data_IF_919089335703
#
_entry.id   IF_919089335703
#
_cell.length_a   1.000
_cell.length_b   1.000
_cell.length_c   1.000
_cell.angle_alpha   90.00
_cell.angle_beta   90.00
_cell.angle_gamma   90.00
#
_symmetry.space_group_name_H-M   'P 1'
#
loop_
_entity.id
_entity.type
_entity.pdbx_description
1 polymer ?
#
# COMPACT_ATOMS: atom_id res chain seq x y z
N UNK A 1 0.94 20.31 -20.14
CA UNK A 1 1.94 19.77 -19.16
C UNK A 1 2.17 20.79 -17.91
N UNK A 2 1.72 22.07 -18.26
CA UNK A 2 2.79 22.95 -17.18
C UNK A 2 2.28 22.97 -15.60
N UNK A 3 1.11 22.11 -14.96
CA UNK A 3 1.13 21.93 -13.67
C UNK A 3 1.07 20.47 -12.91
N UNK A 4 1.58 19.57 -13.81
CA UNK A 4 1.59 18.56 -13.58
C UNK A 4 2.80 18.19 -12.01
N UNK A 5 3.27 19.32 -11.84
CA UNK A 5 3.79 18.84 -10.34
C UNK A 5 3.33 19.43 -8.84
N UNK A 6 1.77 20.29 -9.33
CA UNK A 6 1.43 20.36 -8.14
C UNK A 6 0.76 19.11 -7.08
N UNK A 7 0.43 18.33 -7.81
CA UNK A 7 0.17 17.34 -7.52
C UNK A 7 0.99 15.79 -6.64
N UNK A 8 2.15 16.71 -6.57
CA UNK A 8 3.44 15.97 -5.98
C UNK A 8 3.60 17.01 -4.49
N UNK A 9 2.87 18.27 -4.54
CA UNK A 9 3.29 18.91 -3.28
C UNK A 9 2.73 18.49 -2.13
N UNK A 10 1.48 17.87 -1.94
CA UNK A 10 1.06 17.86 -0.64
C UNK A 10 1.85 16.29 -0.08
N UNK A 11 1.67 15.42 -0.92
CA UNK A 11 2.34 14.15 -0.80
C UNK A 11 4.16 14.46 0.03
N UNK A 12 4.87 15.18 -1.09
CA UNK A 12 5.57 15.51 -0.61
C UNK A 12 6.42 16.48 1.18
N UNK A 13 5.26 17.57 0.96
CA UNK A 13 5.15 18.02 2.54
C UNK A 13 4.63 16.72 3.90
N UNK A 14 4.02 15.83 3.02
CA UNK A 14 3.33 15.43 4.18
C UNK A 14 4.51 14.37 4.31
N UNK A 15 5.54 13.41 3.37
CA UNK A 15 6.51 12.67 3.61
C UNK A 15 7.39 13.21 4.81
N UNK A 16 7.86 14.37 4.08
CA UNK A 16 9.10 15.52 4.73
C UNK A 16 8.40 15.34 6.29
N UNK A 17 7.29 16.27 6.77
CA UNK A 17 6.90 16.51 7.71
C UNK A 17 6.72 14.76 8.58
N UNK A 18 6.35 13.95 8.06
CA UNK A 18 6.45 12.74 8.98
C UNK A 18 7.63 11.73 9.44
N UNK A 19 8.60 11.89 7.94
CA UNK A 19 10.00 11.47 8.25
C UNK A 19 10.63 12.36 9.41
N UNK A 20 10.47 13.70 9.48
CA UNK A 20 11.23 14.79 11.16
C UNK A 20 10.35 14.25 12.14
N UNK A 21 9.06 14.13 12.32
CA UNK A 21 8.41 13.58 13.08
C UNK A 21 8.61 12.44 13.58
N UNK A 22 8.97 11.29 13.37
CA UNK A 22 9.23 10.03 12.73
C UNK A 22 11.11 10.11 14.04
N UNK A 23 11.76 10.77 13.28
CA UNK A 23 13.06 10.89 14.23
C UNK A 23 13.18 11.54 15.03
N UNK A 24 11.97 12.32 15.07
CA UNK A 24 12.34 13.19 16.58
C UNK A 24 11.61 12.55 17.38
N UNK A 25 10.29 11.91 17.09
CA UNK A 25 9.82 10.92 18.54
C UNK A 25 10.20 9.74 18.61
N UNK A 26 11.15 9.05 17.62
CA UNK A 26 12.29 7.89 17.91
C UNK A 26 13.11 8.70 19.30
N UNK A 27 14.15 9.82 18.85
CA UNK A 27 14.87 10.00 19.83
C UNK A 27 14.67 10.50 21.35
N UNK A 28 13.47 11.15 21.14
CA UNK A 28 12.68 11.20 22.23
C UNK A 28 11.88 9.89 22.89
N UNK A 29 11.71 8.28 22.19
CA UNK A 29 11.33 7.22 22.90
C UNK A 29 12.74 7.14 23.60
N UNK A 30 13.83 6.92 22.96
CA UNK A 30 15.30 6.04 22.98
C UNK A 30 15.92 7.35 24.46
N UNK A 31 15.98 8.53 24.70
CA UNK A 31 15.96 9.29 26.03
C UNK A 31 15.21 8.64 26.75
N UNK A 32 13.90 8.35 26.79
CA UNK A 32 13.54 7.86 27.83
C UNK A 32 13.43 6.53 28.10
N UNK A 33 13.82 5.45 27.11
CA UNK A 33 14.17 4.43 27.73
C UNK A 33 16.14 4.42 28.10
N UNK A 34 16.77 5.15 27.74
CA UNK A 34 18.08 5.03 28.25
C UNK A 34 18.29 5.61 29.28
N UNK A 35 17.29 6.66 29.53
CA UNK A 35 17.06 7.13 31.19
C UNK A 35 16.46 6.30 32.19
N UNK A 36 16.22 5.23 32.08
CA UNK A 36 15.48 4.07 32.70
C UNK A 36 16.89 3.41 33.07
N UNK A 37 17.25 2.87 31.83
CA UNK A 37 17.95 1.54 31.81
C UNK A 37 19.31 1.87 30.71
N UNK A 38 20.63 2.35 30.75
CA UNK A 38 21.53 2.80 30.11
C UNK A 38 21.95 1.85 29.07
N UNK A 39 21.97 0.67 29.74
CA UNK A 39 22.58 -0.30 28.63
C UNK A 39 21.69 -1.34 27.97
N UNK A 40 20.79 -0.74 27.20
CA UNK A 40 19.84 -1.44 26.52
C UNK A 40 21.04 -1.31 25.07
N UNK A 41 20.95 -2.34 24.50
CA UNK A 41 21.16 -2.41 23.06
C UNK A 41 20.52 -3.27 22.35
N UNK A 42 19.66 -2.87 20.86
CA UNK A 42 18.76 -3.41 20.38
C UNK A 42 19.62 -4.42 19.70
N UNK A 43 20.90 -4.17 19.11
CA UNK A 43 21.29 -4.25 17.88
C UNK A 43 22.59 -4.74 18.19
N UNK A 44 22.81 -6.30 19.22
CA UNK A 44 24.43 -6.48 19.75
C UNK A 44 25.33 -7.12 18.49
N UNK A 45 24.92 -6.85 17.58
CA UNK A 45 25.94 -7.27 16.44
C UNK A 45 26.54 -6.24 15.46
N UNK A 46 25.83 -4.91 16.48
CA UNK A 46 26.82 -3.69 15.94
C UNK A 46 27.26 -2.86 17.48
N UNK A 47 28.48 -2.65 17.55
CA UNK A 47 28.95 -2.15 18.52
C UNK A 47 28.05 -1.06 18.93
N UNK A 48 27.73 -0.61 19.97
CA UNK A 48 26.54 1.07 19.41
C UNK A 48 26.16 1.12 20.93
N UNK A 49 25.38 2.34 20.85
CA UNK A 49 24.18 2.72 22.38
C UNK A 49 22.88 2.58 21.27
N UNK A 50 21.83 2.52 21.64
CA UNK A 50 20.43 2.40 20.96
C UNK A 50 20.63 3.45 20.20
N UNK A 51 20.91 4.78 20.64
CA UNK A 51 21.12 6.02 19.61
C UNK A 51 21.48 6.23 18.39
N UNK A 52 22.61 5.68 18.61
CA UNK A 52 23.54 5.09 17.41
C UNK A 52 22.86 4.22 16.36
N UNK A 53 22.37 2.88 17.11
CA UNK A 53 21.71 1.83 16.23
C UNK A 53 20.42 2.43 15.28
N UNK A 54 19.67 3.50 16.14
CA UNK A 54 18.81 3.55 15.53
C UNK A 54 19.00 4.69 14.07
N UNK A 55 20.03 5.61 14.44
CA UNK A 55 20.11 6.41 13.64
C UNK A 55 20.76 6.09 12.64
N UNK A 56 21.44 4.80 12.56
CA UNK A 56 22.10 4.34 11.64
C UNK A 56 21.11 3.31 10.72
N UNK A 57 20.30 2.48 11.41
CA UNK A 57 18.85 2.07 10.91
C UNK A 57 18.43 3.02 9.90
N UNK A 58 17.81 3.91 10.64
CA UNK A 58 17.17 4.63 9.64
C UNK A 58 18.17 5.37 8.31
N UNK A 59 19.40 5.78 8.22
CA UNK A 59 20.42 6.39 7.00
C UNK A 59 19.99 4.91 6.48
N UNK A 60 20.27 4.24 6.59
CA UNK A 60 20.92 2.97 6.18
C UNK A 60 19.19 2.56 5.03
N UNK A 61 18.25 2.36 5.72
CA UNK A 61 16.67 1.81 5.09
C UNK A 61 16.39 2.53 4.03
N UNK A 62 16.63 4.02 4.28
CA UNK A 62 15.99 4.82 2.55
C UNK A 62 16.83 4.71 1.87
N UNK A 63 18.15 4.67 1.61
CA UNK A 63 18.97 4.42 0.52
C UNK A 63 18.55 2.64 0.03
N UNK A 64 18.24 2.46 0.58
CA UNK A 64 17.65 0.72 0.46
C UNK A 64 16.33 0.58 -0.42
N UNK A 65 15.14 1.40 0.00
CA UNK A 65 13.97 1.48 -0.25
C UNK A 65 13.99 1.93 -1.39
N UNK A 66 15.09 2.82 -1.77
CA UNK A 66 15.32 4.01 -3.61
C UNK A 66 15.69 2.45 -4.19
N UNK A 67 16.92 2.03 -4.12
CA UNK A 67 17.40 0.83 -4.53
C UNK A 67 17.03 -0.37 -4.88
N UNK A 68 16.27 -0.45 -4.18
CA UNK A 68 15.41 -2.13 -3.98
C UNK A 68 14.16 -1.72 -5.30
N UNK A 69 13.48 -0.51 -4.90
CA UNK A 69 12.45 -0.02 -5.69
C UNK A 69 12.74 0.14 -7.13
N UNK A 70 14.36 0.36 -7.34
CA UNK A 70 14.90 0.34 -8.79
C UNK A 70 15.39 -0.57 -9.10
N UNK A 71 15.70 -1.27 -8.47
CA UNK A 71 16.34 -2.82 -9.08
C UNK A 71 15.35 -3.60 -9.29
N UNK A 72 14.52 -4.17 -8.00
CA UNK A 72 13.26 -5.56 -8.12
C UNK A 72 12.13 -5.23 -8.52
N UNK A 73 11.41 -3.78 -9.01
CA UNK A 73 10.04 -3.94 -9.16
C UNK A 73 10.36 -4.41 -10.86
N UNK A 74 11.10 -4.33 -11.55
CA UNK A 74 11.11 -4.81 -13.11
C UNK A 74 10.69 -6.27 -12.89
N UNK A 75 12.11 -6.90 -12.20
CA UNK A 75 12.09 -8.14 -12.28
C UNK A 75 11.07 -9.02 -11.31
N UNK A 76 10.54 -8.33 -10.21
CA UNK A 76 9.34 -8.77 -9.85
C UNK A 76 7.91 -9.06 -10.42
N UNK A 77 7.81 -7.36 -11.03
CA UNK A 77 6.79 -7.79 -12.16
C UNK A 77 6.36 -8.19 -13.07
N UNK A 78 7.13 -8.71 -13.77
CA UNK A 78 7.68 -9.42 -14.77
C UNK A 78 7.44 -11.27 -13.96
N UNK A 79 8.03 -11.59 -12.94
CA UNK A 79 7.35 -12.76 -12.49
C UNK A 79 5.93 -12.77 -12.28
N UNK A 80 5.41 -11.92 -11.63
CA UNK A 80 3.98 -11.43 -11.24
C UNK A 80 3.03 -11.43 -12.61
N UNK A 81 3.62 -11.57 -13.33
CA UNK A 81 3.03 -11.37 -15.15
C UNK A 81 3.20 -12.90 -15.15
N UNK A 82 4.11 -13.23 -15.35
CA UNK A 82 4.48 -15.21 -15.73
C UNK A 82 3.29 -16.07 -14.80
N UNK A 83 3.28 -15.08 -13.31
CA UNK A 83 2.30 -16.17 -12.51
C UNK A 83 1.16 -15.66 -12.57
N UNK A 84 0.62 -14.99 -12.98
CA UNK A 84 -0.68 -14.25 -13.52
C UNK A 84 -1.10 -15.27 -14.58
N UNK A 85 -0.18 -15.56 -15.97
CA UNK A 85 -0.18 -15.66 -17.03
C UNK A 85 -0.74 -17.10 -16.82
N UNK A 86 0.24 -18.56 -15.66
CA UNK A 86 0.01 -19.37 -15.69
C UNK A 86 -1.28 -20.06 -15.08
N UNK A 87 -1.61 -19.10 -13.71
CA UNK A 87 -2.88 -19.15 -13.25
C UNK A 87 -3.84 -19.16 -14.10
N UNK A 88 -3.91 -17.88 -14.61
CA UNK A 88 -5.32 -17.45 -15.30
C UNK A 88 -5.37 -17.34 -17.12
N UNK A 89 -4.61 -18.61 -17.39
CA UNK A 89 -4.56 -18.46 -18.84
C UNK A 89 -5.72 -19.30 -19.36
N UNK A 90 -5.86 -20.36 -18.63
CA UNK A 90 -7.53 -21.06 -18.88
C UNK A 90 -8.78 -20.18 -19.04
N UNK A 91 -8.87 -19.46 -18.37
CA UNK A 91 -10.41 -18.29 -18.30
C UNK A 91 -9.95 -16.82 -18.68
N UNK A 92 -8.84 -16.13 -18.58
CA UNK A 92 -8.72 -14.82 -18.75
C UNK A 92 -7.08 -15.05 -19.75
N UNK A 93 -7.68 -13.84 -20.82
CA UNK A 93 -6.72 -13.61 -22.01
C UNK A 93 -6.20 -12.13 -21.36
N UNK A 94 -4.92 -11.64 -21.41
CA UNK A 94 -3.94 -10.93 -21.03
C UNK A 94 -4.07 -9.73 -22.28
N UNK A 95 -4.19 -8.47 -22.36
CA UNK A 95 -4.33 -7.36 -23.31
C UNK A 95 -3.81 -6.07 -22.21
N UNK A 96 -3.62 -5.25 -23.46
CA UNK A 96 -2.77 -4.03 -23.00
C UNK A 96 -4.02 -2.69 -23.32
N UNK A 97 -4.02 -1.98 -22.15
CA UNK A 97 -5.32 -1.03 -22.35
C UNK A 97 -4.91 0.61 -21.97
N UNK A 98 -4.79 1.15 -23.03
CA UNK A 98 -4.72 2.75 -22.85
C UNK A 98 -5.14 3.05 -21.51
N UNK A 99 -4.76 3.53 -20.22
CA UNK A 99 -4.89 4.31 -19.11
C UNK A 99 -4.84 5.90 -19.63
N UNK A 100 -5.80 6.61 -18.89
CA UNK A 100 -5.85 8.04 -18.57
C UNK A 100 -4.52 8.37 -18.09
N UNK A 101 -4.07 9.90 -18.40
CA UNK A 101 -3.37 10.47 -17.62
C UNK A 101 -3.24 10.56 -16.01
N UNK A 102 -2.05 10.70 -15.14
CA UNK A 102 -1.44 10.23 -13.80
C UNK A 102 -2.53 10.46 -12.73
N UNK A 103 -1.76 10.07 -11.71
CA UNK A 103 -2.52 10.15 -10.73
C UNK A 103 -2.43 11.91 -10.03
N UNK A 104 -3.87 12.03 -8.98
CA UNK A 104 -4.01 12.99 -7.93
C UNK A 104 -3.70 12.80 -6.71
N UNK A 105 -3.43 14.05 -5.70
CA UNK A 105 -2.46 13.60 -4.80
C UNK A 105 -3.29 12.32 -3.98
N UNK A 106 -4.69 12.03 -3.84
CA UNK A 106 -5.37 11.92 -3.13
C UNK A 106 -4.89 10.07 -3.72
N UNK A 107 -4.87 10.21 -4.73
CA UNK A 107 -4.84 8.77 -5.19
C UNK A 107 -3.43 8.44 -4.99
N UNK A 108 -2.12 9.38 -4.89
CA UNK A 108 -0.73 9.00 -4.42
C UNK A 108 -1.00 8.88 -2.85
N UNK A 109 -1.91 9.27 -1.73
CA UNK A 109 -1.90 9.02 -0.58
C UNK A 109 -2.55 7.61 0.04
N UNK A 110 -3.63 7.61 -1.31
CA UNK A 110 -4.94 6.15 -0.83
C UNK A 110 -3.80 4.93 -1.28
N UNK A 111 -2.42 5.17 -1.91
CA UNK A 111 -1.64 3.94 -2.68
C UNK A 111 -0.74 3.44 -1.20
N UNK A 112 -0.25 4.42 -0.57
CA UNK A 112 0.65 4.49 0.49
C UNK A 112 -0.53 3.81 1.91
N UNK A 113 -1.51 3.64 1.88
CA UNK A 113 -2.20 3.63 3.05
C UNK A 113 -1.87 1.66 2.85
N UNK A 114 -1.95 1.36 2.22
CA UNK A 114 -2.31 -0.32 2.09
C UNK A 114 -0.95 -0.90 2.29
N UNK A 115 0.20 -0.48 2.05
CA UNK A 115 1.69 -1.16 2.00
C UNK A 115 2.17 -0.72 3.27
N UNK A 116 1.65 0.45 3.99
CA UNK A 116 2.10 0.84 5.52
C UNK A 116 1.36 -0.03 6.07
N UNK A 117 0.08 -0.39 6.22
CA UNK A 117 -0.24 -1.30 6.96
C UNK A 117 -0.05 -2.28 7.07
N UNK A 118 -0.04 -3.05 5.45
CA UNK A 118 0.90 -4.54 5.61
C UNK A 118 2.42 -4.54 6.18
N UNK A 119 3.15 -3.24 5.98
CA UNK A 119 4.71 -3.17 6.92
C UNK A 119 4.30 -3.18 8.05
N UNK A 120 3.23 -2.65 8.95
CA UNK A 120 3.13 -2.74 10.31
C UNK A 120 2.39 -4.11 10.87
N UNK A 121 1.56 -4.87 10.11
CA UNK A 121 1.35 -6.10 10.32
C UNK A 121 2.52 -7.15 10.28
N UNK A 122 3.65 -6.72 9.09
CA UNK A 122 4.64 -8.06 9.05
C UNK A 122 5.42 -7.41 9.82
N UNK A 123 5.68 -6.14 10.64
CA UNK A 123 6.72 -5.68 11.41
C UNK A 123 7.00 -6.34 12.94
N UNK A 124 5.53 -6.61 13.37
CA UNK A 124 5.53 -7.32 14.16
C UNK A 124 6.53 -8.98 13.99
N UNK A 125 5.26 -9.43 13.38
CA UNK A 125 6.37 -11.05 13.15
C UNK A 125 7.71 -11.09 12.96
N UNK A 126 8.38 -9.88 12.03
CA UNK A 126 9.96 -9.84 11.92
C UNK A 126 10.46 -10.11 13.53
N UNK A 127 9.61 -8.36 14.10
CA UNK A 127 10.26 -8.56 15.53
C UNK A 127 9.79 -9.72 16.49
N UNK A 128 9.02 -10.96 16.11
CA UNK A 128 9.15 -11.90 16.88
C UNK A 128 9.91 -13.00 16.17
N UNK A 129 10.31 -13.01 14.87
CA UNK A 129 11.18 -13.87 14.12
C UNK A 129 12.56 -13.37 14.44
N UNK A 130 12.77 -12.48 14.40
CA UNK A 130 13.90 -12.04 14.40
C UNK A 130 14.53 -11.53 16.02
N UNK A 131 13.68 -11.66 17.17
CA UNK A 131 14.30 -11.72 18.32
C UNK A 131 15.07 -12.42 18.80
N UNK A 132 16.53 -12.67 19.44
CA UNK A 132 17.35 -13.41 19.94
C UNK A 132 18.56 -13.72 18.61
N UNK A 133 18.41 -12.65 17.21
CA UNK A 133 18.57 -12.79 15.78
C UNK A 133 19.93 -11.61 15.81
N UNK A 134 18.70 -10.67 15.34
CA UNK A 134 18.96 -9.79 15.15
C UNK A 134 18.68 -8.80 16.26
N UNK A 135 17.63 -8.82 17.13
CA UNK A 135 17.09 -7.66 18.33
C UNK A 135 16.90 -8.23 19.04
N UNK A 136 17.72 -7.71 20.36
CA UNK A 136 18.17 -8.74 21.77
C UNK A 136 16.74 -7.28 22.58
N UNK A 137 15.91 -8.11 23.30
CA UNK A 137 15.45 -7.64 24.33
C UNK A 137 15.59 -8.07 25.81
N UNK A 138 16.88 -7.42 26.45
CA UNK A 138 17.23 -8.48 27.38
C UNK A 138 15.93 -8.50 28.26
N UNK A 139 16.01 -9.86 29.26
CA UNK A 139 14.94 -10.13 30.60
C UNK A 139 15.28 -9.19 30.92
N UNK A 140 13.53 -8.28 31.56
CA UNK A 140 13.66 -7.36 32.91
C UNK A 140 13.21 -7.73 34.41
N UNK A 141 13.07 -7.10 35.44
CA UNK A 141 12.20 -7.20 36.48
C UNK A 141 10.71 -6.65 35.70
N UNK A 142 9.75 -7.03 36.55
CA UNK A 142 8.37 -6.50 36.03
C UNK A 142 8.49 -5.19 36.57
N UNK A 143 8.97 -4.33 37.47
CA UNK A 143 8.52 -3.42 37.88
C UNK A 143 9.66 -2.40 36.18
N UNK A 144 10.64 -2.75 35.84
CA UNK A 144 11.25 -2.06 35.25
C UNK A 144 10.51 -2.10 33.48
N UNK A 145 10.30 -3.24 33.27
CA UNK A 145 9.42 -4.06 32.17
C UNK A 145 8.06 -2.71 32.14
N UNK A 146 7.46 -3.06 32.96
CA UNK A 146 6.24 -1.46 33.08
C UNK A 146 6.81 0.01 33.08
N UNK A 147 7.91 -0.23 33.30
CA UNK A 147 8.72 1.41 33.40
C UNK A 147 9.04 1.73 31.84
N UNK A 148 9.41 0.61 30.89
CA UNK A 148 10.18 1.02 29.94
C UNK A 148 9.75 0.56 28.87
N UNK A 149 8.54 -0.25 28.75
CA UNK A 149 7.40 -0.78 27.50
C UNK A 149 6.70 0.06 26.82
N UNK A 150 5.98 1.02 27.61
CA UNK A 150 5.36 2.35 26.93
C UNK A 150 6.23 3.21 26.03
N UNK A 151 7.48 3.14 25.94
CA UNK A 151 8.68 3.82 25.50
C UNK A 151 9.12 2.56 24.44
N UNK A 152 9.58 1.52 24.90
CA UNK A 152 10.31 0.83 23.86
C UNK A 152 9.40 0.08 22.77
N UNK A 153 8.07 -0.57 23.64
CA UNK A 153 6.96 -0.80 22.43
C UNK A 153 7.00 -0.12 20.97
N UNK A 154 6.55 0.71 21.36
CA UNK A 154 6.25 1.99 19.92
C UNK A 154 7.75 1.91 19.31
N UNK A 155 9.15 2.31 19.69
CA UNK A 155 10.25 2.19 19.16
C UNK A 155 10.32 1.18 18.29
N UNK A 156 10.21 -0.19 18.73
CA UNK A 156 10.89 -1.71 18.36
C UNK A 156 9.38 -1.55 17.07
N UNK A 157 8.02 -1.57 17.33
CA UNK A 157 6.71 -1.70 16.42
C UNK A 157 7.52 -1.29 15.16
N UNK A 158 7.93 0.31 15.38
CA UNK A 158 8.54 1.39 14.60
C UNK A 158 9.55 1.21 13.25
N UNK A 159 10.39 0.27 14.07
CA UNK A 159 11.72 -0.84 13.71
C UNK A 159 11.27 -1.70 12.71
N UNK A 160 10.41 -2.44 13.44
CA UNK A 160 10.28 -3.87 12.82
C UNK A 160 9.33 -3.06 11.53
N UNK A 161 8.20 -2.19 11.60
CA UNK A 161 7.80 -1.73 10.22
C UNK A 161 8.82 -1.20 9.50
N UNK A 162 9.44 -0.72 9.77
CA UNK A 162 10.45 -0.25 8.75
C UNK A 162 11.62 -1.25 8.22
N UNK A 163 11.54 -2.00 8.49
CA UNK A 163 12.58 -3.09 8.24
C UNK A 163 11.84 -3.82 7.15
N UNK A 164 10.07 -4.19 7.93
CA UNK A 164 9.11 -5.10 6.66
C UNK A 164 8.88 -4.43 5.83
N UNK A 165 8.97 -2.72 5.57
CA UNK A 165 8.60 -2.15 4.62
C UNK A 165 9.46 -2.32 3.55
N UNK A 166 10.91 -2.51 3.64
CA UNK A 166 11.63 -3.27 2.58
C UNK A 166 10.58 -4.47 1.31
N UNK A 167 10.08 -5.11 2.39
CA UNK A 167 9.38 -6.31 2.12
C UNK A 167 7.93 -5.58 1.14
N UNK A 168 7.70 -4.89 1.97
CA UNK A 168 6.51 -4.48 1.21
C UNK A 168 6.66 -3.90 0.12
N UNK A 169 7.50 -2.73 -0.12
CA UNK A 169 7.78 -2.03 -1.18
C UNK A 169 8.27 -2.79 -2.52
N UNK A 170 9.11 -4.17 -2.45
CA UNK A 170 9.54 -5.26 -2.99
C UNK A 170 8.19 -5.87 -3.68
N UNK A 171 7.15 -6.49 -2.71
CA UNK A 171 5.85 -6.87 -3.28
C UNK A 171 5.01 -5.90 -3.85
N UNK A 172 4.70 -4.49 -3.27
CA UNK A 172 3.53 -3.67 -3.60
C UNK A 172 4.16 -2.68 -5.30
N UNK A 173 5.13 -2.62 -5.24
CA UNK A 173 6.05 -1.96 -6.31
C UNK A 173 5.64 -2.39 -7.84
N UNK A 174 6.06 -3.93 -8.19
CA UNK A 174 5.91 -4.72 -9.03
C UNK A 174 4.00 -4.46 -9.11
N UNK A 175 3.19 -4.38 -8.30
CA UNK A 175 1.73 -4.33 -8.38
C UNK A 175 1.30 -3.26 -9.13
N UNK A 176 2.03 -2.12 -8.50
CA UNK A 176 1.91 -0.39 -8.87
C UNK A 176 2.31 -0.10 -10.26
N UNK A 177 3.70 -0.68 -10.73
CA UNK A 177 4.04 -0.70 -12.42
C UNK A 177 3.05 -1.78 -12.98
N UNK A 178 2.34 -2.75 -12.87
CA UNK A 178 1.29 -3.85 -13.60
C UNK A 178 0.13 -3.01 -13.79
N UNK A 179 -0.27 -2.47 -13.06
CA UNK A 179 -1.75 -1.42 -12.92
C UNK A 179 -1.31 -0.57 -13.89
N UNK A 180 -0.08 0.30 -13.29
CA UNK A 180 0.32 1.62 -13.95
C UNK A 180 0.42 1.63 -15.72
N UNK A 181 0.96 0.24 -15.95
CA UNK A 181 1.07 0.02 -17.71
C UNK A 181 0.09 -0.72 -18.16
N UNK A 182 -1.20 -0.43 -18.01
CA UNK A 182 -2.67 -1.19 -18.57
C UNK A 182 -2.15 -2.25 -18.83
N UNK A 183 -1.57 -3.15 -17.99
CA UNK A 183 -1.79 -4.56 -18.29
C UNK A 183 -3.25 -5.06 -17.50
N UNK A 184 -4.27 -5.72 -17.97
CA UNK A 184 -5.45 -6.25 -17.84
C UNK A 184 -5.49 -7.69 -18.40
N UNK A 185 -6.26 -7.97 -17.32
CA UNK A 185 -6.51 -9.83 -17.87
C UNK A 185 -8.43 -9.78 -18.12
N UNK A 186 -9.07 -9.92 -19.00
CA UNK A 186 -10.28 -10.29 -18.97
C UNK A 186 -11.26 -11.20 -19.65
N UNK A 187 -11.94 -11.49 -19.16
CA UNK A 187 -12.34 -13.03 -19.42
C UNK A 187 -12.83 -13.21 -21.15
N UNK A 188 -12.42 -14.68 -21.46
CA UNK A 188 -12.50 -14.88 -22.81
C UNK A 188 -13.47 -14.94 -22.98
N UNK A 189 -13.92 -14.86 -24.54
CA UNK A 189 -15.32 -14.77 -24.89
C UNK A 189 -16.10 -16.23 -25.27
N UNK A 190 -15.30 -17.24 -24.86
CA UNK A 190 -15.55 -18.65 -24.86
C UNK A 190 -16.06 -18.70 -23.26
N UNK A 191 -15.93 -18.22 -22.54
CA UNK A 191 -16.68 -18.37 -21.26
C UNK A 191 -17.80 -17.82 -20.93
N UNK A 192 -17.96 -16.85 -21.60
CA UNK A 192 -18.88 -15.36 -21.63
C UNK A 192 -20.33 -16.01 -21.83
N UNK A 193 -20.43 -17.38 -22.84
CA UNK A 193 -21.26 -18.28 -23.04
C UNK A 193 -22.05 -18.70 -22.17
N UNK A 194 -21.30 -19.33 -21.45
CA UNK A 194 -21.61 -20.04 -19.91
C UNK A 194 -22.23 -19.01 -18.94
N UNK A 195 -23.15 -18.41 -19.08
CA UNK A 195 -23.72 -16.94 -18.19
C UNK A 195 -22.39 -16.26 -17.27
N UNK A 196 -20.95 -16.32 -17.90
CA UNK A 196 -20.18 -15.80 -17.09
C UNK A 196 -20.43 -13.91 -16.82
N UNK A 197 -20.27 -13.17 -15.70
CA UNK A 197 -19.89 -11.85 -15.98
C UNK A 197 -18.83 -11.62 -17.07
N UNK A 198 -18.98 -11.00 -17.76
CA UNK A 198 -18.49 -9.77 -18.59
C UNK A 198 -17.04 -9.54 -16.80
N UNK A 199 -15.73 -10.08 -16.78
CA UNK A 199 -14.70 -9.46 -16.17
C UNK A 199 -13.43 -8.90 -16.49
N UNK A 200 -13.16 -7.25 -16.16
CA UNK A 200 -11.53 -6.86 -16.51
C UNK A 200 -10.90 -6.62 -15.18
N UNK A 201 -9.98 -7.23 -15.00
CA UNK A 201 -9.03 -6.47 -14.07
C UNK A 201 -7.63 -7.11 -14.35
N UNK A 202 -6.82 -5.45 -13.69
CA UNK A 202 -5.73 -5.19 -13.59
C UNK A 202 -4.70 -6.73 -12.88
N UNK A 203 -3.89 -6.73 -13.67
CA UNK A 203 -2.90 -7.61 -13.49
C UNK A 203 -2.46 -7.70 -12.30
N UNK A 204 -1.62 -5.95 -12.10
CA UNK A 204 -1.57 -5.91 -10.77
C UNK A 204 -2.72 -5.63 -9.26
N UNK A 205 -3.55 -5.45 -9.94
CA UNK A 205 -5.08 -4.65 -8.84
C UNK A 205 -5.33 -6.63 -8.35
N UNK A 206 -4.88 -7.46 -8.83
CA UNK A 206 -5.28 -9.08 -8.39
C UNK A 206 -4.57 -8.93 -7.11
N UNK A 207 -2.97 -8.83 -7.31
CA UNK A 207 -2.32 -9.38 -6.37
C UNK A 207 -2.20 -8.17 -5.32
N UNK A 208 -2.22 -6.94 -5.32
CA UNK A 208 -2.58 -5.74 -4.27
C UNK A 208 -4.10 -5.86 -3.53
N UNK A 209 -4.85 -6.59 -4.04
CA UNK A 209 -5.82 -7.30 -3.49
C UNK A 209 -5.69 -8.27 -2.42
N UNK A 210 -4.91 -8.96 -2.91
CA UNK A 210 -4.51 -10.27 -2.26
C UNK A 210 -3.96 -9.45 -0.61
N UNK A 211 -2.66 -9.10 -1.41
CA UNK A 211 -1.15 -8.53 -0.15
C UNK A 211 -2.11 -7.58 0.75
N UNK A 212 -3.22 -6.51 -0.02
CA UNK A 212 -4.09 -5.42 1.13
C UNK A 212 -4.87 -6.09 1.97
N UNK A 213 -5.22 -7.00 1.23
CA UNK A 213 -7.05 -7.75 2.21
C UNK A 213 -5.99 -8.15 3.25
N UNK A 214 -4.75 -8.87 3.08
CA UNK A 214 -3.60 -9.28 4.38
C UNK A 214 -3.83 -8.36 5.26
N UNK A 215 -3.32 -7.20 4.92
CA UNK A 215 -2.40 -6.15 5.67
C UNK A 215 -3.76 -5.05 6.14
N UNK A 216 -4.60 -5.33 5.46
CA UNK A 216 -6.29 -4.73 6.38
C UNK A 216 -6.58 -5.08 7.46
N UNK A 217 -6.55 -6.76 7.51
CA UNK A 217 -7.21 -7.68 8.26
C UNK A 217 -6.14 -7.90 9.25
N UNK A 218 -4.79 -7.46 8.61
CA UNK A 218 -3.46 -7.97 10.17
C UNK A 218 -3.25 -6.98 11.08
N UNK A 219 -3.48 -5.93 10.19
CA UNK A 219 -2.95 -4.64 11.03
C UNK A 219 -3.84 -4.35 12.65
N UNK A 220 -5.21 -4.46 12.35
CA UNK A 220 -6.10 -4.10 13.55
C UNK A 220 -6.11 -5.12 14.67
N UNK A 221 -5.71 -6.78 14.33
CA UNK A 221 -5.38 -7.76 15.26
C UNK A 221 -3.91 -7.44 16.40
N UNK A 222 -2.93 -7.09 15.02
CA UNK A 222 -1.09 -6.81 15.62
C UNK A 222 -1.55 -5.26 16.52
N UNK A 223 -1.99 -4.68 16.34
CA UNK A 223 -2.01 -3.39 16.72
C UNK A 223 -3.06 -3.61 18.07
N UNK A 224 -3.67 -4.45 18.12
CA UNK A 224 -4.74 -4.41 19.31
C UNK A 224 -3.75 -5.30 20.52
N UNK A 225 -3.36 -6.32 19.51
CA UNK A 225 -2.33 -7.20 20.22
C UNK A 225 -1.18 -6.70 20.93
N UNK A 226 -0.28 -5.68 20.28
CA UNK A 226 0.64 -4.92 20.69
C UNK A 226 -0.26 -3.89 22.11
N UNK A 227 -0.51 -2.85 21.52
CA UNK A 227 -0.92 -1.52 22.53
C UNK A 227 -2.26 -2.04 23.47
N UNK A 228 -2.71 -3.03 23.24
CA UNK A 228 -4.39 -2.94 24.25
C UNK A 228 -4.01 -4.59 25.08
N UNK A 229 -3.88 -5.83 24.21
CA UNK A 229 -3.89 -7.06 25.13
C UNK A 229 -2.46 -7.19 25.87
N UNK A 230 -1.31 -7.16 25.32
CA UNK A 230 0.14 -7.14 26.04
C UNK A 230 0.14 -6.25 27.07
N UNK A 231 -0.36 -4.55 26.83
CA UNK A 231 -0.44 -3.94 27.78
C UNK A 231 -1.01 -3.55 29.25
N UNK A 232 -2.20 -4.39 28.92
CA UNK A 232 -3.51 -4.32 30.09
C UNK A 232 -3.50 -5.44 30.62
N UNK A 233 -3.40 -6.56 29.82
CA UNK A 233 -3.92 -8.19 30.28
C UNK A 233 -2.90 -8.88 30.33
N UNK A 234 -1.59 -8.72 30.06
CA UNK A 234 -0.59 -9.45 30.48
C UNK A 234 0.30 -8.55 31.01
N UNK A 235 0.58 -7.61 30.90
CA UNK A 235 1.92 -6.51 32.08
C UNK A 235 0.94 -6.00 33.23
N UNK A 236 -0.37 -5.81 33.01
CA UNK A 236 -1.29 -5.63 34.18
C UNK A 236 -1.00 -3.87 34.55
N UNK A 237 -0.97 -3.40 33.17
CA UNK A 237 -1.29 -1.77 33.53
C UNK A 237 -2.46 -1.16 33.51
N UNK A 238 -3.04 0.12 34.53
CA UNK A 238 -4.13 0.48 34.86
C UNK A 238 -4.63 1.06 33.60
N UNK A 239 -5.58 0.57 33.33
CA UNK A 239 -6.56 0.99 32.27
C UNK A 239 -7.21 2.40 32.80
N UNK A 240 -5.98 3.17 32.52
CA UNK A 240 -7.04 4.60 33.10
C UNK A 240 -6.83 5.63 31.31
N UNK A 241 -7.54 6.84 31.57
CA UNK A 241 -8.00 7.52 30.24
C UNK A 241 -6.48 7.82 29.38
N UNK A 242 -5.50 8.16 30.13
CA UNK A 242 -4.57 8.50 29.65
C UNK A 242 -3.54 7.30 28.69
N UNK A 243 -3.32 6.18 29.54
CA UNK A 243 -3.26 5.00 28.84
C UNK A 243 -3.72 4.20 27.52
N UNK A 244 -5.09 4.53 27.60
CA UNK A 244 -6.11 3.68 26.35
C UNK A 244 -5.85 5.05 25.51
N UNK A 245 -5.90 6.37 25.52
CA UNK A 245 -5.65 7.53 24.61
C UNK A 245 -4.59 7.50 24.03
N UNK A 246 -2.84 7.21 24.64
CA UNK A 246 -1.81 7.07 23.97
C UNK A 246 -1.97 5.33 23.10
N UNK A 247 -2.52 4.22 23.61
CA UNK A 247 -2.75 3.31 23.08
C UNK A 247 -3.37 3.54 21.62
N UNK A 248 -4.32 4.33 21.37
CA UNK A 248 -4.76 4.90 20.60
C UNK A 248 -4.36 5.40 19.41
N UNK A 249 -3.69 6.70 20.11
CA UNK A 249 -2.62 7.32 19.09
C UNK A 249 -1.40 6.74 18.79
N UNK A 250 -0.65 5.83 19.11
CA UNK A 250 -0.06 4.62 19.19
C UNK A 250 -0.67 4.13 17.55
N UNK A 251 -1.91 3.45 17.52
CA UNK A 251 -2.64 2.56 16.70
C UNK A 251 -2.74 3.59 15.32
N UNK A 252 -3.50 4.38 15.70
CA UNK A 252 -3.28 5.12 14.47
C UNK A 252 -2.48 6.11 14.15
N UNK A 253 -1.44 6.49 14.79
CA UNK A 253 -0.64 7.35 14.55
C UNK A 253 0.73 6.91 13.65
N UNK A 254 0.99 5.76 14.10
CA UNK A 254 2.02 4.41 13.62
C UNK A 254 1.87 4.29 11.80
N UNK A 255 0.59 4.36 11.02
CA UNK A 255 0.30 3.87 9.66
C UNK A 255 0.92 5.47 9.19
N UNK A 256 0.29 6.55 9.47
CA UNK A 256 0.63 7.52 8.79
C UNK A 256 2.30 7.74 8.99
N UNK A 257 3.16 7.71 10.02
CA UNK A 257 4.66 8.10 10.17
C UNK A 257 5.38 6.64 9.45
N UNK A 258 4.76 5.18 8.87
CA UNK A 258 5.09 4.58 7.88
C UNK A 258 4.73 5.00 6.66
N UNK A 259 3.44 4.96 6.62
CA UNK A 259 3.15 5.90 4.88
C UNK A 259 3.92 7.44 4.65
N UNK A 260 5.03 8.09 5.64
CA UNK A 260 5.56 9.16 5.45
C UNK A 260 7.25 8.28 4.57
N UNK A 261 7.81 6.99 4.86
CA UNK A 261 8.70 6.34 4.24
C UNK A 261 8.38 6.18 2.80
N UNK A 262 6.76 5.52 2.75
CA UNK A 262 6.67 5.10 1.52
C UNK A 262 5.97 5.91 0.34
N UNK A 263 6.07 7.33 0.77
CA UNK A 263 5.46 8.04 -0.48
C UNK A 263 6.45 8.67 -1.54
N UNK A 264 7.48 8.49 -0.87
CA UNK A 264 8.56 9.26 -2.13
C UNK A 264 9.47 8.28 -2.91
N UNK A 265 9.11 6.84 -2.39
CA UNK A 265 9.07 5.56 -3.48
C UNK A 265 7.79 5.58 -4.81
N UNK A 266 6.51 6.07 -4.06
CA UNK A 266 5.29 6.26 -5.16
C UNK A 266 5.65 7.31 -5.67
N UNK A 267 6.14 8.83 -5.60
CA UNK A 267 6.50 9.59 -6.70
C UNK A 267 7.40 9.79 -7.38
N UNK A 268 8.53 8.28 -7.03
CA UNK A 268 9.40 8.05 -8.17
C UNK A 268 9.06 7.36 -8.85
N UNK A 269 8.13 6.05 -8.43
CA UNK A 269 7.48 5.06 -9.33
C UNK A 269 5.97 5.95 -10.59
N UNK A 270 5.66 7.42 -10.32
CA UNK A 270 4.94 8.03 -10.79
C UNK A 270 5.89 8.73 -11.64
N UNK A 271 6.88 9.13 -11.67
CA UNK A 271 7.98 10.00 -12.33
C UNK A 271 8.47 9.08 -13.44
N UNK A 272 8.67 7.83 -13.02
CA UNK A 272 9.54 6.51 -13.91
C UNK A 272 9.02 5.86 -14.45
N UNK A 273 7.42 5.87 -14.69
CA UNK A 273 6.05 4.74 -15.38
C UNK A 273 6.69 5.34 -16.66
N UNK A 274 6.53 6.31 -17.56
CA UNK A 274 7.18 6.21 -18.76
C UNK A 274 7.75 5.42 -19.48
N UNK A 275 9.10 5.11 -18.66
CA UNK A 275 10.12 4.45 -19.39
C UNK A 275 9.82 2.70 -19.01
N UNK A 276 9.53 2.38 -17.24
CA UNK A 276 9.30 1.13 -16.91
C UNK A 276 7.93 0.83 -17.43
N UNK A 277 6.54 1.64 -17.77
CA UNK A 277 5.80 1.22 -18.11
C UNK A 277 5.55 0.47 -19.97
N UNK A 278 6.16 1.51 -20.62
CA UNK A 278 6.57 0.73 -21.55
C UNK A 278 7.77 -0.47 -21.95
N UNK A 279 8.43 -0.48 -20.96
CA UNK A 279 8.80 -1.83 -20.97
C UNK A 279 8.46 -2.97 -20.26
N UNK A 280 7.57 -3.06 -20.03
CA UNK A 280 6.40 -3.75 -19.34
C UNK A 280 5.23 -4.07 -20.02
N UNK A 281 4.98 -3.38 -21.05
CA UNK A 281 3.98 -3.03 -22.33
C UNK A 281 4.44 -4.05 -23.37
N UNK A 282 6.13 -3.76 -23.28
CA UNK A 282 6.52 -4.46 -24.60
C UNK A 282 6.69 -6.12 -23.84
N UNK A 283 7.53 -6.08 -22.92
CA UNK A 283 7.30 -7.44 -21.68
C UNK A 283 5.77 -8.56 -22.39
N UNK A 284 4.39 -7.24 -21.88
CA UNK A 284 3.83 -8.24 -22.24
C UNK A 284 3.18 -8.87 -23.11
N UNK A 285 3.42 -7.88 -24.45
CA UNK A 285 3.87 -8.04 -26.00
C UNK A 285 4.40 -9.26 -25.99
N UNK A 286 5.31 -9.78 -25.60
CA UNK A 286 6.02 -10.34 -26.11
C UNK A 286 6.05 -11.84 -25.78
N UNK A 287 4.79 -11.94 -24.48
CA UNK A 287 4.06 -12.87 -23.95
C UNK A 287 2.71 -13.30 -24.48
N UNK A 288 2.26 -12.62 -25.72
CA UNK A 288 1.38 -12.64 -26.45
C UNK A 288 -0.18 -11.51 -26.22
N UNK A 289 0.11 -10.60 -25.31
CA UNK A 289 -0.93 -9.75 -24.88
C UNK A 289 -1.18 -8.94 -26.06
N UNK A 290 -2.61 -8.55 -26.34
CA UNK A 290 -2.83 -7.92 -27.29
C UNK A 290 -2.84 -6.30 -27.09
N UNK A 291 -3.39 -5.25 -27.86
CA UNK A 291 -3.73 -3.71 -27.58
C UNK A 291 -5.32 -4.10 -27.82
N UNK A 292 -5.85 -3.94 -27.00
CA UNK A 292 -7.47 -3.34 -27.29
C UNK A 292 -7.36 -1.35 -27.25
N UNK A 293 -8.18 -1.25 -27.82
CA UNK A 293 -8.71 0.22 -27.84
C UNK A 293 -9.96 0.12 -27.70
N UNK A 294 -10.38 0.74 -26.55
CA UNK A 294 -11.79 1.35 -26.25
C UNK A 294 -12.90 1.65 -27.50
N UNK A 295 -13.51 0.78 -27.99
CA UNK A 295 -14.50 1.05 -28.84
C UNK A 295 -15.35 2.09 -27.71
N UNK A 296 -15.61 3.38 -28.01
CA UNK A 296 -16.58 4.46 -27.33
C UNK A 296 -17.78 3.75 -27.55
N UNK A 297 -18.14 3.05 -26.54
CA UNK A 297 -19.50 2.74 -26.52
C UNK A 297 -20.54 4.06 -27.19
N UNK A 298 -20.51 4.48 -28.02
CA UNK A 298 -21.74 5.33 -28.45
C UNK A 298 -22.80 5.26 -27.74
N UNK A 299 -22.97 6.39 -27.03
CA UNK A 299 -24.04 6.37 -26.40
C UNK A 299 -25.19 5.90 -27.37
N UNK A 300 -26.07 4.82 -27.33
CA UNK A 300 -27.22 4.58 -28.11
C UNK A 300 -28.41 5.59 -27.70
N UNK A 301 -27.63 7.28 -28.10
CA UNK A 301 -29.08 8.30 -27.96
C UNK A 301 -29.57 8.23 -29.78
N UNK A 302 -29.13 7.04 -30.50
CA UNK A 302 -30.11 6.86 -31.53
C UNK A 302 -31.36 6.23 -31.36
N UNK A 303 -31.51 5.17 -30.24
CA UNK A 303 -32.72 4.39 -30.04
C UNK A 303 -33.35 5.44 -29.38
N UNK A 304 -33.30 6.48 -28.42
CA UNK A 304 -34.58 7.47 -27.92
C UNK A 304 -34.78 8.39 -29.11
N UNK A 305 -34.11 8.87 -29.85
CA UNK A 305 -34.61 9.54 -30.95
C UNK A 305 -35.03 8.95 -32.07
N UNK A 306 -35.18 7.74 -32.07
CA UNK A 306 -35.49 6.76 -33.12
C UNK A 306 -37.30 6.23 -32.68
N UNK A 307 -37.43 6.21 -31.53
CA UNK A 307 -38.61 6.35 -30.52
C UNK A 307 -39.47 7.34 -30.60
N UNK A 308 -38.71 8.28 -30.43
CA UNK A 308 -39.50 10.26 -29.87
C UNK A 308 -40.02 10.03 -31.69
N UNK A 309 -39.51 9.63 -32.77
CA UNK A 309 -39.61 10.61 -34.40
C UNK A 309 -41.02 9.56 -34.48
N UNK A 310 -41.54 8.22 -34.06
CA UNK A 310 -42.57 7.31 -34.15
C UNK A 310 -43.82 7.78 -33.74
N UNK A 311 -43.53 8.03 -32.27
CA UNK A 311 -44.64 9.03 -30.75
C UNK A 311 -44.96 10.29 -31.76
N UNK A 312 -44.60 10.91 -33.04
CA UNK A 312 -45.50 11.61 -33.65
C UNK A 312 -45.89 11.88 -34.35
N UNK A 313 -46.46 10.90 -34.92
CA UNK A 313 -47.33 10.40 -35.92
C UNK A 313 -48.53 11.35 -36.04
N UNK A 314 -48.80 12.31 -37.24
CA UNK A 314 -50.11 13.30 -37.09
C UNK A 314 -51.50 12.63 -36.28
N UNK A 315 -51.90 13.45 -35.17
CA UNK A 315 -53.21 13.12 -34.57
C UNK A 315 -54.37 12.83 -35.96
N UNK A 316 -55.22 12.22 -36.17
CA UNK A 316 -56.18 12.40 -37.28
C UNK A 316 -57.10 13.46 -36.05
N UNK A 317 -57.49 14.34 -37.32
CA UNK A 317 -58.71 15.12 -37.14
C UNK A 317 -59.81 14.31 -37.80
N UNK A 318 -61.02 14.88 -37.47
CA UNK A 318 -62.47 14.22 -37.50
C UNK A 318 -63.30 13.45 -36.46
N UNK A 319 -64.01 14.11 -35.50
CA UNK A 319 -65.85 14.24 -36.38
C UNK A 319 -66.18 14.96 -35.12
N UNK A 320 -67.14 16.11 -35.67
CA UNK A 320 -68.14 16.67 -35.36
C UNK A 320 -69.22 15.92 -34.99
N UNK A 321 -70.13 15.37 -34.00
CA UNK A 321 -71.49 15.13 -34.06
C UNK A 321 -71.99 15.95 -33.12
N UNK A 322 -73.19 16.57 -34.07
CA UNK A 322 -74.38 17.13 -33.77
C UNK A 322 -75.58 16.14 -33.32
N UNK A 323 -76.03 16.72 -32.17
CA UNK A 323 -77.48 16.42 -31.89
C UNK A 323 -77.84 16.74 -30.59
#
# INVERSE_FOLDING_TARGET
MANDYKRFIVPLIFSAIGMILTFWMTQILVARVINIRPVIDLVPAIDGTLNFDISFLLMLLIPIFFIEFLVLTLPFAFIMLLFAKVFRVATYKFDIMRIGQGFNWVRIMKRAVVPALFALSLGELVISLLNGVIFWIPPMEASDARAIDPYLNPLVTMFGALIALTISIALFSPTWLLNDSGIVAHVKPKHLEYRRCPDTEGVGRWFSNLLGGFGILAFPIAMFHRYFYLKFLVNGEIMNFVNVMASLGWTVGLPFLVMAFILPVIILNELTIKWTGSTMQRIAKAMGASEVQFQRVEKTLSVDLQDRSESNGPSESTEPTNI
#
